data_IF_372845897166
#
_entry.id   IF_372845897166
#
_cell.length_a   1.000
_cell.length_b   1.000
_cell.length_c   1.000
_cell.angle_alpha   90.00
_cell.angle_beta   90.00
_cell.angle_gamma   90.00
#
_symmetry.space_group_name_H-M   'P 1'
#
loop_
_entity.id
_entity.type
_entity.pdbx_description
1 polymer ?
#
# COMPACT_ATOMS: atom_id res chain seq x y z
N UNK A 1 -35.27 -8.26 -6.45
CA UNK A 1 -34.28 -9.04 -6.30
C UNK A 1 -33.26 -8.01 -6.68
N UNK A 2 -32.43 -7.83 -5.27
CA UNK A 2 -31.47 -7.18 -5.33
C UNK A 2 -30.60 -6.95 -6.26
N UNK A 3 -29.63 -6.14 -7.34
CA UNK A 3 -29.04 -5.86 -7.84
C UNK A 3 -27.82 -6.40 -7.37
N UNK A 4 -27.46 -6.09 -6.51
CA UNK A 4 -26.40 -6.57 -5.95
C UNK A 4 -26.17 -8.25 -5.29
N UNK A 5 -27.32 -9.20 -5.35
CA UNK A 5 -27.22 -10.32 -5.43
C UNK A 5 -26.63 -11.54 -6.30
N UNK A 6 -26.97 -10.93 -7.82
CA UNK A 6 -26.93 -11.49 -8.77
C UNK A 6 -25.42 -11.15 -9.02
N UNK A 7 -24.67 -10.37 -8.86
CA UNK A 7 -23.60 -9.59 -8.70
C UNK A 7 -22.29 -10.36 -7.71
N UNK A 8 -22.91 -10.43 -6.49
CA UNK A 8 -21.69 -11.23 -5.62
C UNK A 8 -21.18 -12.48 -6.05
N UNK A 9 -22.42 -13.49 -6.53
CA UNK A 9 -22.43 -14.86 -7.29
C UNK A 9 -21.62 -14.90 -8.59
N UNK A 10 -21.55 -13.94 -9.27
CA UNK A 10 -20.77 -13.95 -10.57
C UNK A 10 -19.33 -13.45 -10.07
N UNK A 11 -19.36 -12.92 -8.96
CA UNK A 11 -17.84 -12.82 -8.37
C UNK A 11 -17.15 -14.07 -7.66
N UNK A 12 -18.08 -14.30 -7.08
CA UNK A 12 -17.89 -15.43 -6.18
C UNK A 12 -17.37 -17.08 -7.63
N UNK A 13 -17.64 -16.71 -8.38
CA UNK A 13 -18.08 -17.65 -9.33
C UNK A 13 -16.53 -17.90 -10.13
N UNK A 14 -16.45 -16.03 -10.57
CA UNK A 14 -15.13 -15.97 -10.94
C UNK A 14 -13.81 -16.59 -10.16
N UNK A 15 -13.72 -15.96 -8.96
CA UNK A 15 -12.48 -16.85 -8.22
C UNK A 15 -12.74 -17.83 -7.80
N UNK A 16 -13.59 -18.81 -7.71
CA UNK A 16 -13.66 -20.24 -7.71
C UNK A 16 -12.90 -20.50 -9.16
N UNK A 17 -13.33 -20.07 -10.30
CA UNK A 17 -12.78 -20.57 -11.75
C UNK A 17 -11.62 -19.92 -11.90
N UNK A 18 -11.15 -18.90 -11.54
CA UNK A 18 -9.35 -18.25 -11.68
C UNK A 18 -8.55 -19.19 -11.11
N UNK A 19 -9.21 -19.35 -9.62
CA UNK A 19 -8.32 -20.33 -8.82
C UNK A 19 -8.31 -21.77 -9.18
N UNK A 20 -9.30 -22.14 -9.98
CA UNK A 20 -9.52 -23.39 -10.49
C UNK A 20 -8.37 -23.52 -12.25
N UNK A 21 -8.39 -22.42 -12.42
CA UNK A 21 -7.73 -22.57 -13.68
C UNK A 21 -6.16 -21.90 -13.23
N UNK A 22 -6.02 -21.25 -12.63
CA UNK A 22 -4.56 -21.10 -12.33
C UNK A 22 -3.89 -22.55 -11.60
N UNK A 23 -4.68 -23.11 -11.02
CA UNK A 23 -3.83 -24.51 -10.40
C UNK A 23 -3.83 -25.60 -11.65
N UNK A 24 -4.56 -25.41 -13.00
CA UNK A 24 -4.51 -26.06 -14.06
C UNK A 24 -3.40 -25.57 -15.01
N UNK A 25 -3.57 -24.07 -15.20
CA UNK A 25 -1.97 -23.83 -16.01
C UNK A 25 -0.80 -23.86 -14.94
N UNK A 26 -0.74 -23.89 -14.04
CA UNK A 26 0.61 -24.49 -12.97
C UNK A 26 0.99 -25.45 -13.38
N UNK A 27 0.02 -26.61 -13.39
CA UNK A 27 0.29 -27.51 -13.88
C UNK A 27 0.99 -28.02 -15.03
N UNK A 28 0.23 -27.36 -15.87
CA UNK A 28 0.58 -27.39 -17.33
C UNK A 28 1.41 -26.40 -18.28
N UNK A 29 2.30 -25.01 -17.34
CA UNK A 29 2.84 -24.08 -17.72
C UNK A 29 4.30 -24.46 -17.96
N UNK A 30 4.88 -25.67 -18.02
CA UNK A 30 5.97 -26.26 -18.80
C UNK A 30 5.88 -26.65 -20.07
N UNK A 31 4.50 -26.16 -20.74
CA UNK A 31 3.76 -26.61 -22.46
C UNK A 31 3.37 -25.36 -22.94
N UNK A 32 2.84 -24.35 -21.75
CA UNK A 32 2.33 -23.59 -23.20
C UNK A 32 2.33 -22.32 -22.38
N UNK A 33 3.74 -21.44 -23.46
CA UNK A 33 3.90 -20.24 -23.45
C UNK A 33 3.00 -19.36 -22.91
N UNK A 34 3.04 -18.25 -22.04
CA UNK A 34 3.15 -17.14 -21.67
C UNK A 34 2.32 -15.99 -21.82
N UNK A 35 0.52 -16.89 -22.24
CA UNK A 35 -0.67 -16.03 -22.07
C UNK A 35 -0.81 -15.07 -20.47
N UNK A 36 -0.08 -14.21 -20.59
CA UNK A 36 -0.39 -13.10 -19.38
C UNK A 36 -2.29 -12.56 -19.22
N UNK A 37 -2.58 -13.19 -18.40
CA UNK A 37 -4.06 -13.11 -18.34
C UNK A 37 -4.48 -11.95 -17.11
N UNK A 38 -5.02 -11.18 -17.68
CA UNK A 38 -5.28 -10.00 -16.44
C UNK A 38 -6.72 -10.16 -15.58
N UNK A 39 -6.74 -11.00 -14.71
CA UNK A 39 -7.42 -11.38 -13.61
C UNK A 39 -7.88 -10.71 -12.63
N UNK A 40 -8.70 -9.87 -13.38
CA UNK A 40 -9.12 -8.97 -12.01
C UNK A 40 -9.65 -9.57 -10.57
N UNK A 41 -8.89 -9.91 -9.44
CA UNK A 41 -9.06 -10.18 -8.38
C UNK A 41 -9.36 -8.93 -7.72
N UNK A 42 -10.67 -8.85 -7.44
CA UNK A 42 -10.93 -7.51 -6.49
C UNK A 42 -11.15 -7.53 -4.99
N UNK A 43 -10.45 -6.50 -4.65
CA UNK A 43 -10.35 -6.15 -3.00
C UNK A 43 -11.74 -4.95 -2.97
N UNK A 44 -12.26 -5.27 -2.12
CA UNK A 44 -13.51 -3.92 -1.96
C UNK A 44 -12.89 -3.11 -0.93
N UNK A 45 -13.35 -2.00 -1.05
CA UNK A 45 -13.73 -1.23 0.32
C UNK A 45 -15.11 -1.09 0.32
N UNK A 46 -15.62 -1.47 1.22
CA UNK A 46 -16.57 -1.25 1.95
C UNK A 46 -17.69 -0.48 1.29
N UNK A 47 -18.83 -0.73 0.06
CA UNK A 47 -19.84 0.22 -0.46
C UNK A 47 -21.09 0.11 -0.18
N UNK A 48 -21.71 -0.82 1.20
CA UNK A 48 -23.12 -0.59 1.94
C UNK A 48 -23.83 1.03 1.33
N UNK A 49 -22.74 2.24 1.25
CA UNK A 49 -23.45 3.57 1.23
C UNK A 49 -22.79 4.21 -0.09
N UNK A 50 -21.90 3.79 -0.92
CA UNK A 50 -20.92 4.11 -1.93
C UNK A 50 -22.02 4.65 -3.73
N UNK A 51 -22.47 6.07 -3.40
CA UNK A 51 -22.75 6.50 -4.95
C UNK A 51 -21.51 6.13 -5.73
N UNK A 52 -21.90 5.55 -7.30
CA UNK A 52 -21.05 5.65 -8.09
C UNK A 52 -20.63 6.81 -8.92
N UNK A 53 -18.90 6.71 -9.01
CA UNK A 53 -18.35 5.57 -9.36
C UNK A 53 -17.66 4.89 -7.72
N UNK A 54 -17.13 3.58 -8.11
CA UNK A 54 -16.73 2.57 -7.11
C UNK A 54 -15.61 2.49 -7.34
N UNK A 55 -14.79 2.11 -6.22
CA UNK A 55 -13.32 1.68 -6.65
C UNK A 55 -13.23 0.28 -6.64
N UNK A 56 -12.75 -0.22 -7.87
CA UNK A 56 -12.33 -1.83 -7.09
C UNK A 56 -10.57 -1.83 -7.56
N UNK A 57 -10.24 -3.07 -7.70
CA UNK A 57 -8.91 -3.72 -7.62
C UNK A 57 -8.93 -4.74 -8.62
N UNK A 58 -8.06 -4.09 -10.06
CA UNK A 58 -7.71 -4.64 -11.22
C UNK A 58 -6.43 -5.45 -10.85
N UNK A 59 -6.55 -6.83 -10.48
CA UNK A 59 -5.25 -7.33 -10.40
C UNK A 59 -4.90 -7.88 -12.25
N UNK A 60 -3.10 -8.06 -12.35
CA UNK A 60 -3.01 -8.84 -13.83
C UNK A 60 -2.62 -10.34 -13.42
N UNK A 61 -2.73 -10.87 -13.36
CA UNK A 61 -1.49 -12.14 -13.51
C UNK A 61 -0.92 -12.29 -14.53
N UNK A 62 0.04 -11.16 -14.44
CA UNK A 62 1.93 -12.21 -14.68
C UNK A 62 2.45 -12.33 -13.03
N UNK A 63 3.81 -13.15 -13.64
CA UNK A 63 4.96 -13.64 -12.80
C UNK A 63 4.67 -12.32 -11.75
N UNK A 64 4.23 -10.85 -11.29
CA UNK A 64 4.56 -9.67 -10.57
C UNK A 64 2.90 -9.76 -9.75
N UNK A 65 2.62 -9.64 -8.69
CA UNK A 65 1.39 -9.92 -8.30
C UNK A 65 1.44 -8.33 -7.69
N UNK A 66 1.83 -7.42 -8.75
CA UNK A 66 0.59 -5.89 -8.55
C UNK A 66 -0.42 -5.81 -8.81
N UNK A 67 -0.99 -5.53 -7.87
CA UNK A 67 -3.23 -5.28 -8.01
C UNK A 67 -2.88 -3.85 -8.54
N UNK A 68 -3.69 -3.06 -9.56
CA UNK A 68 -3.91 -1.38 -9.40
C UNK A 68 -5.14 -1.46 -9.47
N UNK A 69 -5.79 -0.57 -8.23
CA UNK A 69 -7.10 0.22 -7.99
C UNK A 69 -7.69 0.91 -9.04
N UNK A 70 -8.59 0.42 -9.89
CA UNK A 70 -9.52 1.28 -10.95
C UNK A 70 -10.96 1.51 -10.81
N UNK A 71 -11.28 2.72 -11.00
CA UNK A 71 -12.25 3.39 -10.56
C UNK A 71 -13.35 2.84 -12.33
N UNK A 72 -14.55 2.43 -12.25
CA UNK A 72 -15.69 2.54 -13.16
C UNK A 72 -16.95 1.96 -12.65
N UNK A 73 -17.98 2.32 -13.53
CA UNK A 73 -19.36 1.65 -13.69
C UNK A 73 -19.44 0.05 -13.05
N UNK A 74 -20.36 0.16 -12.42
CA UNK A 74 -21.14 -1.77 -11.96
C UNK A 74 -21.34 -2.02 -13.52
N UNK A 75 -21.96 -1.41 -14.62
CA UNK A 75 -22.31 -2.34 -15.44
C UNK A 75 -21.16 -2.42 -16.81
N UNK A 76 -20.00 -1.50 -16.48
CA UNK A 76 -19.01 -1.56 -17.26
C UNK A 76 -17.78 -2.72 -16.59
N UNK A 77 -18.10 -2.56 -15.13
CA UNK A 77 -17.55 -3.78 -14.73
C UNK A 77 -18.12 -5.51 -15.38
N UNK A 78 -19.40 -5.69 -14.94
CA UNK A 78 -20.15 -7.02 -15.33
C UNK A 78 -19.40 -7.25 -16.77
N UNK A 79 -19.62 -6.06 -17.61
CA UNK A 79 -19.32 -6.54 -18.99
C UNK A 79 -17.66 -6.91 -18.98
N UNK A 80 -17.02 -6.61 -18.19
CA UNK A 80 -15.55 -6.72 -18.43
C UNK A 80 -15.51 -8.24 -17.89
N UNK A 81 -16.03 -8.29 -16.62
CA UNK A 81 -16.15 -10.00 -15.65
C UNK A 81 -16.70 -10.80 -16.90
N UNK A 82 -18.01 -10.39 -17.47
CA UNK A 82 -18.12 -11.36 -18.09
C UNK A 82 -17.65 -12.09 -19.45
N UNK A 83 -16.98 -11.31 -19.79
CA UNK A 83 -16.18 -11.00 -21.59
C UNK A 83 -14.81 -11.85 -20.72
N UNK A 84 -14.12 -11.38 -19.45
CA UNK A 84 -13.18 -12.14 -19.35
C UNK A 84 -13.11 -13.25 -18.67
N UNK A 85 -14.51 -13.75 -18.30
CA UNK A 85 -14.57 -15.70 -17.95
C UNK A 85 -14.83 -16.28 -19.57
N UNK A 86 -15.30 -15.53 -20.36
CA UNK A 86 -15.63 -16.12 -21.51
C UNK A 86 -14.55 -16.86 -22.30
N UNK A 87 -13.18 -15.57 -22.42
CA UNK A 87 -12.15 -15.87 -22.47
C UNK A 87 -11.40 -16.82 -22.01
N UNK A 88 -11.50 -17.17 -20.75
CA UNK A 88 -11.05 -18.07 -19.83
C UNK A 88 -11.42 -19.34 -19.76
N UNK A 89 -12.65 -19.71 -20.00
CA UNK A 89 -13.55 -21.05 -20.35
C UNK A 89 -13.14 -21.13 -21.54
N UNK A 90 -13.03 -20.31 -22.75
CA UNK A 90 -12.06 -20.54 -24.58
C UNK A 90 -11.26 -21.04 -24.29
N UNK A 91 -9.80 -20.84 -23.24
CA UNK A 91 -8.50 -20.91 -23.10
C UNK A 91 -8.74 -22.10 -22.22
N UNK A 92 -9.23 -22.31 -21.47
CA UNK A 92 -9.08 -24.00 -20.84
C UNK A 92 -9.84 -25.30 -21.72
N UNK A 93 -10.71 -24.60 -22.14
CA UNK A 93 -11.54 -25.83 -23.21
C UNK A 93 -10.33 -25.94 -24.44
N UNK A 94 -9.86 -25.02 -24.73
CA UNK A 94 -8.98 -25.57 -25.89
C UNK A 94 -7.38 -26.23 -25.26
N UNK A 95 -7.25 -25.53 -24.03
CA UNK A 95 -5.80 -26.41 -23.61
C UNK A 95 -6.41 -27.81 -22.99
N UNK A 96 -7.49 -28.48 -22.49
CA UNK A 96 -7.99 -29.54 -22.03
C UNK A 96 -8.02 -30.62 -23.21
N UNK A 97 -8.39 -30.06 -24.75
CA UNK A 97 -8.38 -30.63 -25.86
C UNK A 97 -7.37 -31.26 -26.13
N UNK A 98 -5.99 -29.90 -26.05
CA UNK A 98 -4.99 -30.15 -26.49
C UNK A 98 -3.87 -31.52 -25.51
N UNK A 99 -4.35 -31.14 -23.81
CA UNK A 99 -4.05 -32.20 -23.38
C UNK A 99 -4.11 -33.63 -23.48
N UNK A 100 -5.69 -33.36 -23.95
CA UNK A 100 -6.32 -35.41 -24.25
C UNK A 100 -5.50 -35.60 -25.44
N UNK A 101 -5.29 -34.83 -26.44
CA UNK A 101 -4.31 -35.11 -27.46
C UNK A 101 -2.79 -35.38 -27.14
N UNK A 102 -2.25 -34.68 -26.49
CA UNK A 102 -0.92 -34.66 -26.20
C UNK A 102 -0.88 -36.24 -25.13
N UNK A 103 -1.75 -36.75 -23.96
CA UNK A 103 -1.64 -38.05 -23.90
C UNK A 103 -2.42 -39.27 -24.60
N UNK A 104 -2.92 -38.80 -25.25
CA UNK A 104 -3.13 -39.89 -26.59
C UNK A 104 -1.92 -40.33 -27.74
N UNK A 105 -0.97 -39.12 -27.98
CA UNK A 105 0.06 -38.98 -28.93
C UNK A 105 0.87 -39.90 -27.67
N UNK A 106 1.31 -39.05 -26.14
CA UNK A 106 2.16 -39.87 -25.54
C UNK A 106 1.69 -41.76 -25.58
N UNK A 107 0.94 -42.08 -24.84
CA UNK A 107 0.24 -43.48 -24.86
C UNK A 107 0.91 -44.58 -25.88
N UNK A 108 0.26 -43.50 -27.30
CA UNK A 108 0.16 -44.43 -28.78
C UNK A 108 1.43 -44.54 -29.41
N UNK A 109 2.68 -43.26 -29.08
CA UNK A 109 4.13 -43.19 -29.15
C UNK A 109 4.65 -44.18 -28.34
N UNK A 110 4.51 -44.84 -26.91
CA UNK A 110 5.02 -45.86 -26.20
C UNK A 110 4.16 -46.95 -26.38
N UNK A 111 3.22 -47.46 -27.33
CA UNK A 111 2.66 -48.74 -27.36
C UNK A 111 3.43 -48.72 -28.80
N UNK A 112 3.80 -47.59 -29.65
CA UNK A 112 4.51 -47.96 -30.84
C UNK A 112 5.86 -47.85 -31.07
N UNK A 113 6.63 -47.27 -30.07
CA UNK A 113 7.93 -47.03 -30.07
C UNK A 113 8.43 -48.83 -29.60
N UNK A 114 7.64 -49.54 -29.41
CA UNK A 114 8.12 -50.63 -29.00
C UNK A 114 7.91 -51.70 -30.68
N UNK A 115 7.37 -51.57 -31.47
CA UNK A 115 6.73 -52.10 -32.96
C UNK A 115 7.55 -51.26 -33.69
N UNK A 116 8.10 -51.67 -35.13
CA UNK A 116 8.77 -51.46 -36.40
C UNK A 116 7.30 -50.90 -37.28
N UNK A 117 6.79 -50.15 -36.63
CA UNK A 117 5.46 -49.10 -37.34
C UNK A 117 5.71 -47.80 -37.41
N UNK A 118 6.54 -47.19 -37.68
CA UNK A 118 7.18 -46.07 -38.07
C UNK A 118 5.98 -45.25 -38.93
N UNK A 119 5.12 -46.06 -39.76
CA UNK A 119 4.10 -45.63 -40.53
C UNK A 119 3.11 -44.84 -39.73
N UNK A 120 2.46 -45.59 -38.69
CA UNK A 120 1.53 -45.29 -38.14
C UNK A 120 1.96 -44.37 -36.81
N UNK A 121 3.55 -44.59 -36.03
CA UNK A 121 3.52 -43.13 -35.29
C UNK A 121 3.66 -41.40 -36.76
N UNK A 122 3.93 -41.91 -38.17
CA UNK A 122 3.47 -40.55 -38.47
C UNK A 122 2.13 -40.02 -38.41
N UNK A 123 1.04 -41.11 -38.50
CA UNK A 123 -0.30 -40.45 -38.65
C UNK A 123 -0.27 -40.15 -36.72
N UNK A 124 0.24 -40.50 -36.10
CA UNK A 124 -0.17 -40.04 -34.50
C UNK A 124 0.64 -38.46 -34.08
N UNK A 125 1.16 -38.41 -34.73
CA UNK A 125 2.10 -37.16 -34.69
C UNK A 125 1.71 -35.93 -36.20
N UNK A 126 0.98 -36.59 -36.83
CA UNK A 126 -0.01 -35.54 -37.77
C UNK A 126 -0.95 -35.13 -36.60
N UNK A 127 -2.00 -35.50 -36.18
CA UNK A 127 -3.33 -35.32 -35.47
C UNK A 127 -2.90 -34.71 -34.25
N UNK A 128 -1.19 -35.03 -33.86
CA UNK A 128 -0.86 -34.55 -32.09
C UNK A 128 -0.79 -32.86 -32.99
N UNK A 129 -0.09 -32.66 -34.18
CA UNK A 129 0.45 -31.53 -34.74
C UNK A 129 -1.08 -30.69 -35.10
N UNK A 130 -2.15 -31.46 -35.68
CA UNK A 130 -3.37 -30.83 -35.87
C UNK A 130 -3.75 -30.43 -34.44
N UNK A 131 -3.86 -30.91 -34.14
CA UNK A 131 -4.70 -30.52 -32.28
C UNK A 131 -4.06 -29.15 -32.01
N UNK A 132 -2.55 -29.18 -31.61
CA UNK A 132 -1.63 -28.30 -31.31
C UNK A 132 -2.30 -26.40 -32.60
N UNK A 133 -2.21 -27.08 -33.44
CA UNK A 133 -2.72 -26.04 -34.49
C UNK A 133 -4.22 -25.48 -34.10
N UNK A 134 -4.97 -26.51 -33.83
CA UNK A 134 -6.15 -25.93 -33.65
C UNK A 134 -6.27 -25.34 -32.14
N UNK A 135 -5.66 -25.52 -31.00
CA UNK A 135 -5.04 -25.24 -29.92
C UNK A 135 -4.70 -23.73 -30.07
N UNK A 136 -3.80 -23.47 -30.68
CA UNK A 136 -3.53 -22.00 -30.78
C UNK A 136 -4.24 -21.14 -31.90
N UNK A 137 -4.81 -21.91 -33.07
CA UNK A 137 -6.10 -21.15 -33.43
C UNK A 137 -7.04 -19.95 -32.45
N UNK A 138 -7.33 -21.40 -31.92
CA UNK A 138 -8.69 -21.05 -30.72
C UNK A 138 -8.36 -20.07 -29.52
N UNK A 139 -7.01 -20.10 -29.06
CA UNK A 139 -6.91 -19.03 -28.28
C UNK A 139 -6.37 -17.98 -29.03
N UNK A 140 -6.32 -17.95 -30.47
CA UNK A 140 -5.45 -16.65 -30.43
C UNK A 140 -7.16 -15.93 -31.07
N UNK A 141 -8.20 -16.56 -31.31
CA UNK A 141 -9.13 -15.98 -31.48
C UNK A 141 -9.92 -15.60 -30.73
N UNK A 142 -10.12 -16.50 -29.28
CA UNK A 142 -10.12 -16.05 -27.62
C UNK A 142 -9.54 -14.46 -27.33
N UNK A 143 -8.23 -14.61 -27.92
CA UNK A 143 -7.07 -13.59 -27.57
C UNK A 143 -7.97 -12.18 -28.43
N UNK A 144 -8.42 -12.44 -29.67
CA UNK A 144 -8.70 -11.47 -30.63
C UNK A 144 -10.06 -11.36 -29.79
N UNK A 145 -10.96 -11.94 -29.63
CA UNK A 145 -12.84 -11.52 -28.81
C UNK A 145 -11.96 -10.72 -27.98
N UNK A 146 -11.18 -10.47 -26.96
CA UNK A 146 -10.56 -10.62 -25.32
C UNK A 146 -10.18 -8.73 -25.83
N UNK A 147 -9.40 -9.36 -26.86
CA UNK A 147 -8.54 -7.37 -27.09
C UNK A 147 -9.34 -6.04 -27.33
N UNK A 148 -10.55 -6.00 -27.53
CA UNK A 148 -11.23 -4.55 -27.06
C UNK A 148 -11.31 -4.48 -25.31
N UNK A 149 -11.71 -4.94 -24.47
CA UNK A 149 -11.93 -5.32 -23.30
C UNK A 149 -10.55 -5.63 -22.58
N UNK A 150 -9.53 -5.58 -22.68
CA UNK A 150 -8.08 -5.68 -22.32
C UNK A 150 -7.60 -4.18 -23.31
N UNK A 151 -7.90 -3.74 -23.98
CA UNK A 151 -7.17 -2.32 -24.37
C UNK A 151 -8.17 -1.45 -23.18
N UNK A 152 -9.89 -1.37 -23.26
CA UNK A 152 -10.14 -0.78 -22.47
C UNK A 152 -9.99 -0.41 -20.91
N UNK A 153 -9.67 -2.13 -20.22
CA UNK A 153 -9.39 -2.12 -18.75
C UNK A 153 -7.76 -0.99 -19.03
N UNK A 154 -7.05 -1.53 -19.57
CA UNK A 154 -5.51 -0.97 -19.94
C UNK A 154 -5.41 0.38 -19.47
N UNK A 155 -6.37 1.54 -20.70
CA UNK A 155 -6.74 2.64 -21.07
C UNK A 155 -7.32 3.20 -19.38
N UNK A 156 -7.77 2.40 -18.83
CA UNK A 156 -8.51 3.06 -17.53
C UNK A 156 -7.16 2.54 -16.30
N UNK A 157 -6.62 1.50 -16.32
CA UNK A 157 -5.15 1.76 -15.45
C UNK A 157 -4.61 2.49 -15.64
N UNK A 158 -4.06 2.96 -16.97
CA UNK A 158 -2.94 3.84 -17.38
C UNK A 158 -3.98 5.45 -16.72
N UNK A 159 -5.02 5.88 -17.01
CA UNK A 159 -5.74 7.14 -16.75
C UNK A 159 -5.60 7.29 -15.09
N UNK A 160 -5.95 5.94 -14.11
CA UNK A 160 -5.96 5.73 -12.68
C UNK A 160 -4.38 6.12 -12.06
N UNK A 161 -3.64 5.29 -12.84
CA UNK A 161 -2.32 6.18 -12.40
C UNK A 161 -1.61 7.06 -12.67
N UNK A 162 -2.07 7.97 -13.97
CA UNK A 162 -1.92 9.55 -14.20
C UNK A 162 -2.44 10.45 -12.80
N UNK A 163 -3.94 10.04 -13.03
CA UNK A 163 -4.21 10.55 -11.62
C UNK A 163 -3.58 10.54 -10.42
N UNK A 164 -3.46 9.71 -10.21
CA UNK A 164 -2.63 9.26 -8.70
C UNK A 164 -1.02 9.47 -8.32
N UNK A 165 -0.76 9.38 -9.90
CA UNK A 165 0.98 10.21 -9.68
C UNK A 165 0.42 12.05 -9.56
N UNK A 166 -0.33 12.13 -10.42
CA UNK A 166 -0.81 14.23 -10.23
C UNK A 166 -1.23 14.33 -8.45
N UNK A 167 -1.74 13.10 -8.07
CA UNK A 167 -2.29 13.56 -6.58
C UNK A 167 -0.99 13.43 -5.65
N UNK A 168 0.00 12.31 -5.77
CA UNK A 168 0.99 12.39 -5.26
C UNK A 168 2.07 13.84 -5.30
N UNK A 169 1.66 13.84 -7.07
CA UNK A 169 3.03 15.17 -6.75
C UNK A 169 2.47 16.66 -6.24
N UNK A 170 0.90 16.77 -6.15
CA UNK A 170 0.14 17.95 -5.54
C UNK A 170 0.63 17.55 -4.17
N UNK A 171 0.36 16.40 -3.57
CA UNK A 171 0.43 16.30 -2.06
C UNK A 171 2.30 16.43 -1.75
N UNK A 172 2.66 16.32 -2.47
CA UNK A 172 4.24 16.49 -2.13
C UNK A 172 4.41 18.29 -2.25
N UNK A 173 4.01 18.73 -3.23
CA UNK A 173 3.77 20.20 -3.45
C UNK A 173 3.71 21.05 -2.12
N UNK A 174 2.39 20.28 -1.38
CA UNK A 174 1.75 20.89 -0.86
C UNK A 174 2.85 21.05 0.55
N UNK A 175 3.33 19.41 0.94
CA UNK A 175 4.04 19.13 2.00
C UNK A 175 5.13 19.57 2.06
N UNK A 176 6.06 19.97 0.49
CA UNK A 176 7.43 20.51 0.49
C UNK A 176 7.41 22.18 0.86
N UNK A 177 6.00 22.63 0.44
CA UNK A 177 5.90 24.17 0.55
C UNK A 177 5.64 24.38 2.25
N UNK A 178 5.23 23.19 3.04
CA UNK A 178 4.67 23.63 4.02
C UNK A 178 5.87 23.23 5.04
N UNK A 179 6.72 22.61 4.73
CA UNK A 179 8.33 22.35 5.18
C UNK A 179 8.94 23.37 4.90
N UNK A 180 9.13 24.16 3.89
CA UNK A 180 9.28 25.30 3.70
C UNK A 180 9.08 26.52 4.32
N UNK A 181 7.98 26.37 4.61
CA UNK A 181 7.18 27.67 5.76
C UNK A 181 7.94 27.06 7.23
N UNK A 182 7.52 25.79 7.69
CA UNK A 182 7.86 25.54 8.74
C UNK A 182 9.62 25.49 9.31
N UNK A 183 10.52 25.71 7.82
CA UNK A 183 11.79 25.81 8.69
C UNK A 183 12.19 27.73 8.51
N UNK A 184 11.48 28.03 7.78
CA UNK A 184 11.40 29.41 7.88
C UNK A 184 11.40 30.26 9.28
N UNK A 185 9.98 29.68 9.65
CA UNK A 185 9.94 30.04 11.17
C UNK A 185 11.06 29.27 12.16
N UNK A 186 11.38 28.19 11.74
CA UNK A 186 12.71 27.51 12.64
C UNK A 186 14.01 27.97 12.62
N UNK A 187 13.96 29.32 11.67
CA UNK A 187 15.19 29.42 11.11
C UNK A 187 15.09 31.37 12.45
N UNK A 188 14.15 31.22 12.70
CA UNK A 188 14.01 32.98 13.83
C UNK A 188 14.69 32.38 15.08
N UNK A 189 15.39 33.14 15.37
CA UNK A 189 16.03 33.17 16.84
C UNK A 189 14.44 33.70 17.95
N UNK A 190 13.77 33.15 17.87
CA UNK A 190 12.53 33.03 18.87
C UNK A 190 12.54 32.38 20.41
N UNK A 191 13.25 31.48 20.59
CA UNK A 191 13.00 30.11 20.95
C UNK A 191 13.67 30.39 22.63
N UNK A 192 13.40 30.33 23.55
CA UNK A 192 13.87 30.23 25.03
C UNK A 192 13.54 28.73 25.93
N UNK A 193 14.37 28.50 26.86
CA UNK A 193 14.27 27.65 27.47
C UNK A 193 14.32 27.78 29.51
N UNK A 194 13.46 27.61 29.99
CA UNK A 194 13.28 28.15 31.27
C UNK A 194 13.06 26.41 32.14
N UNK A 195 14.06 26.80 32.93
CA UNK A 195 14.22 25.04 33.64
C UNK A 195 14.09 25.31 35.18
N UNK A 196 12.74 25.03 35.71
CA UNK A 196 12.60 25.20 37.31
C UNK A 196 13.13 23.37 38.00
N UNK A 197 12.92 23.69 39.01
CA UNK A 197 13.66 22.47 40.02
C UNK A 197 15.34 22.37 40.15
N UNK A 198 15.41 21.14 40.33
CA UNK A 198 16.71 20.58 40.06
C UNK A 198 16.60 18.58 40.20
N UNK A 199 17.14 18.27 39.52
CA UNK A 199 17.77 16.61 39.05
C UNK A 199 16.31 16.24 38.46
N UNK A 200 16.10 14.70 38.75
CA UNK A 200 14.79 14.15 38.31
C UNK A 200 13.72 14.85 38.62
N UNK A 201 12.68 15.21 37.71
CA UNK A 201 11.57 15.97 38.49
C UNK A 201 11.82 17.49 38.07
N UNK A 202 12.92 18.15 37.42
CA UNK A 202 12.89 19.11 36.47
C UNK A 202 11.87 19.48 35.72
N UNK A 203 10.72 20.74 35.66
CA UNK A 203 10.51 20.83 34.61
C UNK A 203 10.90 21.74 33.51
N UNK A 204 10.94 21.52 32.11
CA UNK A 204 11.56 21.98 30.98
C UNK A 204 10.70 22.57 30.55
N UNK A 205 10.47 24.30 30.83
CA UNK A 205 9.03 25.57 29.74
C UNK A 205 9.94 26.46 28.60
N UNK A 206 9.11 25.48 27.51
CA UNK A 206 9.95 26.30 25.82
C UNK A 206 8.94 27.47 25.97
N UNK A 207 9.27 28.63 25.42
CA UNK A 207 8.52 29.53 25.40
C UNK A 207 9.10 30.35 24.08
N UNK A 208 8.37 31.36 24.08
CA UNK A 208 8.85 32.35 23.01
C UNK A 208 9.25 33.91 23.20
N UNK A 209 10.06 34.47 23.02
CA UNK A 209 10.83 35.93 23.70
C UNK A 209 10.04 36.92 23.39
N UNK A 210 9.36 36.76 21.87
CA UNK A 210 8.37 37.71 21.04
C UNK A 210 7.52 37.87 21.80
N UNK A 211 6.77 36.91 22.23
CA UNK A 211 5.33 36.49 22.77
C UNK A 211 5.16 36.41 24.06
N UNK A 212 4.55 37.22 24.70
CA UNK A 212 4.07 37.66 26.18
C UNK A 212 3.41 36.56 26.73
N UNK A 213 4.19 36.25 27.89
CA UNK A 213 3.33 34.75 28.19
C UNK A 213 1.97 35.13 28.83
N UNK A 214 0.90 33.77 28.49
CA UNK A 214 -0.13 33.81 29.11
C UNK A 214 -0.68 33.89 30.30
N UNK A 215 0.41 33.31 31.21
CA UNK A 215 0.48 32.94 32.89
C UNK A 215 1.92 34.12 33.23
N UNK A 216 2.24 35.16 34.35
CA UNK A 216 3.38 35.00 34.58
C UNK A 216 4.08 33.81 35.18
N UNK A 217 5.08 33.56 34.54
CA UNK A 217 6.41 32.56 34.80
C UNK A 217 6.66 32.69 36.38
N UNK A 218 6.85 31.13 36.88
CA UNK A 218 6.45 30.80 38.68
C UNK A 218 7.78 31.69 39.15
N UNK A 219 7.37 32.77 40.07
CA UNK A 219 8.02 33.77 40.91
C UNK A 219 9.24 32.88 41.49
N UNK A 220 9.23 31.51 42.19
CA UNK A 220 10.01 30.78 42.80
C UNK A 220 10.84 30.21 41.90
N UNK A 221 11.34 30.77 40.37
CA UNK A 221 12.00 30.10 39.78
C UNK A 221 13.99 30.91 40.17
N UNK A 222 14.45 30.24 41.20
CA UNK A 222 15.77 30.08 41.10
C UNK A 222 16.58 29.82 39.63
N UNK A 223 16.67 30.72 38.35
CA UNK A 223 16.77 30.21 37.38
C UNK A 223 18.42 29.68 37.38
N UNK A 224 18.23 28.19 37.73
CA UNK A 224 19.62 27.38 37.47
C UNK A 224 20.35 27.24 36.19
N UNK A 225 21.14 28.79 35.81
CA UNK A 225 21.96 28.73 34.62
C UNK A 225 22.25 28.41 33.91
N UNK A 226 21.31 28.51 33.04
CA UNK A 226 21.30 28.76 31.78
C UNK A 226 21.10 30.62 31.82
N UNK A 227 22.14 31.62 32.01
CA UNK A 227 21.81 32.74 31.86
C UNK A 227 21.52 33.40 30.18
N UNK A 228 20.19 34.27 30.51
CA UNK A 228 19.43 34.68 29.60
C UNK A 228 20.25 34.25 28.70
N UNK A 229 19.62 33.37 27.26
CA UNK A 229 20.21 32.45 26.68
C UNK A 229 19.95 33.10 25.34
N UNK A 230 20.80 33.78 24.47
CA UNK A 230 20.35 34.33 23.51
C UNK A 230 19.47 33.51 22.70
N UNK A 231 18.30 33.83 21.69
CA UNK A 231 17.46 33.27 21.58
C UNK A 231 17.72 32.55 20.37
N UNK A 232 16.92 31.18 20.65
CA UNK A 232 17.27 29.93 20.18
C UNK A 232 16.55 29.73 18.86
N UNK A 233 17.01 29.45 17.13
CA UNK A 233 16.38 28.57 16.44
C UNK A 233 16.19 27.75 17.06
N UNK A 234 14.87 27.29 16.01
CA UNK A 234 14.50 26.12 16.48
C UNK A 234 15.11 24.83 15.94
N UNK A 235 15.92 24.83 15.33
CA UNK A 235 17.31 24.02 14.72
C UNK A 235 17.95 24.11 15.84
N UNK A 236 18.32 25.09 16.98
CA UNK A 236 19.08 25.11 17.89
C UNK A 236 18.47 24.34 19.17
N UNK A 237 17.12 24.68 18.93
CA UNK A 237 16.16 24.39 20.55
C UNK A 237 15.94 22.80 20.44
N UNK A 238 15.85 22.13 19.74
CA UNK A 238 16.11 20.85 19.48
C UNK A 238 17.04 19.86 20.59
N UNK A 239 17.75 20.16 20.12
CA UNK A 239 19.19 19.62 20.52
C UNK A 239 19.25 20.31 21.96
N UNK A 240 19.64 21.16 22.24
CA UNK A 240 18.82 21.47 24.01
C UNK A 240 17.69 21.18 25.06
N UNK A 241 16.44 21.29 24.12
CA UNK A 241 15.35 20.50 24.79
C UNK A 241 15.80 19.00 25.17
N UNK A 242 15.95 18.20 23.99
CA UNK A 242 16.58 16.78 23.85
C UNK A 242 17.79 16.57 24.90
N UNK A 243 18.86 17.05 25.14
CA UNK A 243 19.84 17.62 26.24
C UNK A 243 19.07 17.33 27.52
N UNK A 244 18.48 18.29 27.46
CA UNK A 244 17.23 18.62 29.21
C UNK A 244 16.59 17.13 29.80
N UNK A 245 15.92 17.18 28.49
CA UNK A 245 14.83 15.51 28.56
C UNK A 245 15.63 14.41 29.13
N UNK A 246 17.13 14.25 28.82
CA UNK A 246 17.54 12.84 29.13
C UNK A 246 18.36 12.91 30.28
N UNK A 247 18.35 13.91 30.94
CA UNK A 247 18.26 14.30 32.60
C UNK A 247 17.22 13.70 32.99
N UNK A 248 16.25 13.23 33.02
CA UNK A 248 15.02 12.86 33.08
C UNK A 248 14.00 14.16 33.93
N UNK A 249 13.94 15.01 32.66
CA UNK A 249 13.22 16.65 33.12
C UNK A 249 12.11 16.33 32.04
N UNK A 250 11.39 16.82 32.45
CA UNK A 250 9.80 16.98 31.99
C UNK A 250 9.51 17.96 30.94
N UNK A 251 8.97 18.07 29.69
CA UNK A 251 9.14 19.17 28.77
C UNK A 251 7.71 20.02 28.99
N UNK A 252 7.65 20.97 28.84
CA UNK A 252 6.06 21.50 29.00
C UNK A 252 6.34 22.92 27.56
N UNK A 253 5.51 22.41 26.66
CA UNK A 253 5.10 23.88 25.85
C UNK A 253 4.37 25.05 26.00
N UNK A 254 4.75 26.01 26.27
CA UNK A 254 3.54 27.27 26.63
C UNK A 254 2.23 28.05 25.65
N UNK A 255 1.69 27.97 26.73
CA UNK A 255 -0.05 28.39 25.66
C UNK A 255 0.62 29.47 24.36
N UNK A 256 1.12 30.01 25.28
CA UNK A 256 1.14 31.39 24.64
C UNK A 256 2.28 31.32 22.90
N UNK A 257 3.02 30.60 23.26
CA UNK A 257 4.12 30.16 22.10
C UNK A 257 3.84 29.15 21.12
N UNK A 258 2.66 28.50 21.76
CA UNK A 258 1.84 27.29 20.87
C UNK A 258 0.77 28.49 20.28
N UNK A 259 0.03 29.29 20.57
CA UNK A 259 -0.79 29.44 19.78
C UNK A 259 0.00 30.48 18.82
N UNK A 260 0.99 31.14 19.05
CA UNK A 260 1.89 32.24 17.86
C UNK A 260 1.75 31.08 16.83
N UNK A 261 2.46 29.96 17.29
CA UNK A 261 2.86 29.36 15.98
C UNK A 261 2.16 28.83 15.42
N UNK A 262 0.65 28.44 15.89
CA UNK A 262 -0.31 27.59 15.40
C UNK A 262 -0.86 28.59 14.47
N UNK A 263 -1.12 30.29 15.06
CA UNK A 263 -1.60 31.42 14.58
C UNK A 263 -0.73 31.41 13.03
N UNK A 264 1.00 31.43 13.18
CA UNK A 264 1.67 32.13 11.85
C UNK A 264 2.02 30.77 10.76
N UNK A 265 1.91 29.52 11.19
CA UNK A 265 2.21 27.99 10.65
C UNK A 265 0.96 27.75 9.98
N UNK A 266 -0.07 27.91 10.47
CA UNK A 266 -1.44 27.81 10.29
C UNK A 266 -1.81 25.90 10.47
N UNK A 267 -1.01 25.12 11.36
CA UNK A 267 -1.03 24.15 11.58
C UNK A 267 -0.63 24.05 13.37
N UNK A 268 -0.83 22.89 13.93
CA UNK A 268 -0.49 22.50 15.44
C UNK A 268 1.22 22.81 15.51
N UNK A 269 1.70 23.00 16.65
CA UNK A 269 3.01 23.02 17.04
C UNK A 269 3.63 22.07 16.92
N UNK A 270 3.23 20.60 17.31
CA UNK A 270 3.21 19.71 17.04
C UNK A 270 3.20 19.15 15.45
N UNK A 271 2.60 19.29 14.83
CA UNK A 271 2.72 19.33 12.98
C UNK A 271 4.29 19.83 12.36
N UNK A 272 4.50 21.65 13.11
CA UNK A 272 5.38 22.16 12.51
C UNK A 272 6.83 21.29 13.56
N UNK A 273 6.78 20.46 14.57
CA UNK A 273 7.76 19.71 14.95
C UNK A 273 8.35 18.60 14.24
N UNK A 274 7.08 17.89 13.75
CA UNK A 274 7.00 16.89 13.08
C UNK A 274 7.76 16.66 11.76
N UNK A 275 7.31 18.40 11.20
CA UNK A 275 7.42 18.61 9.74
C UNK A 275 9.29 18.83 9.95
N UNK A 276 9.79 19.57 10.65
CA UNK A 276 11.46 19.86 11.00
C UNK A 276 12.38 18.41 11.23
N UNK A 277 11.75 17.68 12.82
CA UNK A 277 12.27 16.88 13.06
C UNK A 277 11.39 15.48 13.33
N UNK A 278 11.27 14.66 12.36
CA UNK A 278 10.27 13.48 12.17
C UNK A 278 10.91 12.45 12.71
N UNK A 279 12.05 12.76 13.82
CA UNK A 279 12.54 11.54 14.51
C UNK A 279 12.27 12.05 15.94
N UNK A 280 12.30 13.54 16.14
CA UNK A 280 11.84 13.75 18.08
C UNK A 280 10.72 13.13 18.13
N UNK A 281 11.18 12.65 19.40
CA UNK A 281 9.95 12.21 20.41
C UNK A 281 9.36 13.17 21.40
N UNK A 282 9.94 14.65 21.27
CA UNK A 282 9.22 15.56 22.21
C UNK A 282 7.86 15.27 22.47
N UNK A 283 6.92 15.09 21.59
CA UNK A 283 5.86 15.70 21.58
C UNK A 283 4.88 14.09 22.13
N UNK A 284 5.83 13.11 21.97
CA UNK A 284 5.58 11.98 22.48
C UNK A 284 5.83 11.33 23.24
N UNK A 285 4.37 10.62 24.17
CA UNK A 285 4.84 10.34 26.03
C UNK A 285 5.81 9.29 26.00
N UNK A 286 6.68 9.62 27.13
CA UNK A 286 8.24 9.12 27.42
C UNK A 286 8.03 7.70 27.53
N UNK A 287 8.74 6.78 26.60
CA UNK A 287 8.51 5.41 25.95
C UNK A 287 8.91 5.10 27.62
N UNK A 288 8.14 3.73 28.09
CA UNK A 288 8.52 3.35 29.37
C UNK A 288 9.45 2.68 29.72
N UNK A 289 10.42 3.40 30.55
CA UNK A 289 11.87 2.40 30.77
C UNK A 289 11.28 1.07 30.72
N UNK A 290 12.01 0.38 29.61
CA UNK A 290 11.59 -0.74 29.92
C UNK A 290 12.18 -1.46 31.30
N UNK A 291 11.68 -2.35 32.09
CA UNK A 291 11.67 -3.24 33.09
C UNK A 291 12.37 -4.30 32.34
N UNK A 292 14.05 -4.39 32.27
CA UNK A 292 14.70 -6.06 31.84
C UNK A 292 13.75 -6.59 32.10
N UNK A 293 13.03 -7.20 31.59
CA UNK A 293 12.43 -8.50 31.54
C UNK A 293 13.43 -9.34 30.30
N UNK A 294 14.38 -10.06 30.55
CA UNK A 294 15.43 -11.12 30.38
C UNK A 294 14.10 -12.03 29.47
N UNK A 295 14.18 -11.64 28.19
CA UNK A 295 13.88 -12.83 27.18
C UNK A 295 14.93 -13.90 26.59
N UNK A 296 15.25 -14.41 27.18
CA UNK A 296 16.21 -15.70 26.39
C UNK A 296 15.47 -16.05 25.28
N UNK A 297 15.74 -16.41 24.42
CA UNK A 297 15.89 -16.38 22.74
C UNK A 297 15.12 -17.75 22.41
N UNK A 298 14.64 -17.52 21.95
CA UNK A 298 14.21 -18.61 20.49
C UNK A 298 14.17 -17.94 19.37
N UNK A 299 15.03 -17.86 18.56
CA UNK A 299 14.87 -16.97 17.43
C UNK A 299 14.08 -17.98 16.11
N UNK A 300 12.72 -17.68 16.11
CA UNK A 300 11.99 -17.90 14.83
C UNK A 300 11.85 -16.41 13.81
N UNK A 301 12.28 -16.73 12.71
CA UNK A 301 12.33 -15.43 12.11
C UNK A 301 11.64 -15.99 11.20
N UNK A 302 10.09 -14.96 10.92
CA UNK A 302 10.01 -14.50 9.01
C UNK A 302 8.53 -13.74 9.23
N UNK A 303 8.69 -12.40 8.83
CA UNK A 303 7.73 -11.37 8.37
C UNK A 303 6.79 -11.75 7.90
N UNK A 304 5.75 -10.77 8.53
CA UNK A 304 4.85 -10.66 7.29
C UNK A 304 4.08 -9.32 7.83
N UNK A 305 3.75 -8.25 7.74
CA UNK A 305 3.39 -7.02 8.23
C UNK A 305 1.92 -6.97 7.61
N UNK A 306 0.96 -6.39 8.93
CA UNK A 306 -0.55 -6.06 8.91
C UNK A 306 -0.81 -4.86 9.78
N UNK A 307 -0.87 -3.84 9.32
CA UNK A 307 -1.08 -2.88 10.29
C UNK A 307 -2.70 -2.63 10.34
N UNK A 308 -2.77 -3.02 11.72
CA UNK A 308 -4.17 -2.79 12.21
C UNK A 308 -4.08 -1.27 13.37
N UNK A 309 -4.93 -0.75 12.16
CA UNK A 309 -5.36 0.63 12.84
C UNK A 309 -6.68 0.22 14.42
N UNK A 310 -6.41 0.49 15.15
CA UNK A 310 -7.29 0.71 16.02
C UNK A 310 -7.78 1.68 16.24
N UNK A 311 -8.87 2.08 15.93
CA UNK A 311 -10.16 3.36 16.48
C UNK A 311 -10.45 2.93 17.87
N UNK A 312 -9.98 3.72 18.91
CA UNK A 312 -10.47 4.00 19.65
C UNK A 312 -11.64 5.35 20.02
N UNK A 313 -12.70 4.80 20.19
CA UNK A 313 -14.68 5.75 20.16
C UNK A 313 -13.86 5.59 21.59
N UNK A 314 -14.30 6.97 21.90
CA UNK A 314 -14.19 7.74 23.29
C UNK A 314 -15.52 8.04 23.51
N UNK A 315 -16.75 8.05 24.27
CA UNK A 315 -17.67 8.53 24.79
C UNK A 315 -17.35 9.45 25.62
#
# INVERSE_FOLDING_TARGET
MSYWGGWRRQHQEFRRRIKQHRNQLRRDTEFFDGHLLYVTELRWTDPFDAEPPVDFVVLSIGLAHSGTAVRCTPDAHAEWLAVGLDHLDAVAAATDRAAIARERHEVEAEKLGNRLLWWRMRDVDRDWRRALEAYRAEVAAADEAYRPTRAAVGQRIAAEREESERRLAQERAHTDERRGRARELAALPLWGVLVTGRGPGAEVTVHRHDVAPLSPLPTDTQPHRWEEAEPLTGFALEPAVRALRETGASVRWEGAATAAVEEEFGHTLQTWWEDLFPQSDLFRPPRPRGSSSTYTGTGHHSSHGAGGFSCASVH
#
